data_IF_993166455408
#
_entry.id   IF_993166455408
#
_cell.length_a   1.000
_cell.length_b   1.000
_cell.length_c   1.000
_cell.angle_alpha   90.00
_cell.angle_beta   90.00
_cell.angle_gamma   90.00
#
_symmetry.space_group_name_H-M   'P 1'
#
loop_
_entity.id
_entity.type
_entity.pdbx_description
1 polymer ?
#
# COMPACT_ATOMS: atom_id res chain seq x y z
N UNK A 1 -18.13 23.86 74.37
CA UNK A 1 -18.16 23.73 73.04
C UNK A 1 -16.97 23.29 72.69
N UNK A 2 -17.32 21.99 72.07
CA UNK A 2 -16.50 20.91 71.15
C UNK A 2 -16.27 21.49 69.75
N UNK A 3 -15.54 21.62 69.16
CA UNK A 3 -15.34 21.28 67.58
C UNK A 3 -15.42 20.53 67.00
N UNK A 4 -16.46 19.98 66.05
CA UNK A 4 -16.37 18.96 65.10
C UNK A 4 -15.40 19.06 64.10
N UNK A 5 -14.35 18.40 63.95
CA UNK A 5 -13.85 18.11 62.96
C UNK A 5 -14.37 17.08 61.33
N UNK A 6 -14.70 17.84 60.41
CA UNK A 6 -15.27 17.12 59.36
C UNK A 6 -13.84 16.55 58.88
N UNK A 7 -13.78 14.98 58.57
CA UNK A 7 -12.77 14.50 57.87
C UNK A 7 -13.30 14.19 56.36
N UNK A 8 -12.85 15.20 55.51
CA UNK A 8 -13.45 15.13 54.01
C UNK A 8 -12.48 14.10 53.49
N UNK A 9 -13.11 12.54 53.35
CA UNK A 9 -12.63 11.16 52.67
C UNK A 9 -12.16 12.39 51.10
N UNK A 10 -11.43 12.16 50.85
CA UNK A 10 -11.00 12.38 48.97
C UNK A 10 -11.08 10.85 48.66
N UNK A 11 -11.58 10.56 48.11
CA UNK A 11 -12.01 9.06 46.79
C UNK A 11 -10.95 9.24 45.83
N UNK A 12 -9.88 9.29 45.70
CA UNK A 12 -8.79 9.55 44.00
C UNK A 12 -9.78 8.51 43.46
N UNK A 13 -10.74 8.40 42.57
CA UNK A 13 -10.78 7.66 41.68
C UNK A 13 -9.56 7.66 40.77
N UNK A 14 -8.60 6.70 40.22
CA UNK A 14 -7.91 6.29 39.59
C UNK A 14 -8.66 6.13 38.08
N UNK A 15 -8.07 6.50 37.01
CA UNK A 15 -9.26 6.12 35.86
C UNK A 15 -8.37 5.15 35.27
N UNK A 16 -8.94 3.79 35.48
CA UNK A 16 -8.49 2.70 34.83
C UNK A 16 -8.24 3.44 33.09
N UNK A 17 -6.96 3.58 32.98
CA UNK A 17 -6.72 3.38 31.51
C UNK A 17 -6.78 1.94 30.74
N UNK A 18 -7.78 1.65 30.42
CA UNK A 18 -8.11 0.83 29.29
C UNK A 18 -7.23 0.96 28.21
N UNK A 19 -6.08 0.28 27.98
CA UNK A 19 -5.65 0.23 27.00
C UNK A 19 -6.36 0.21 25.53
N UNK A 20 -6.67 1.67 24.83
CA UNK A 20 -7.30 1.40 24.18
C UNK A 20 -7.42 0.74 22.58
N UNK A 21 -8.21 -0.52 22.13
CA UNK A 21 -7.66 -1.40 20.99
C UNK A 21 -7.78 -0.43 19.83
N UNK A 22 -6.64 -0.79 19.25
CA UNK A 22 -5.66 -0.47 17.75
C UNK A 22 -6.19 -1.20 17.15
N UNK A 23 -6.64 -0.91 15.51
CA UNK A 23 -6.78 -1.29 14.05
C UNK A 23 -5.37 -1.25 13.09
N UNK A 24 -4.90 -2.08 12.82
CA UNK A 24 -3.95 -2.36 11.68
C UNK A 24 -4.30 -3.22 10.63
N UNK A 25 -4.93 -2.66 9.44
CA UNK A 25 -5.63 -3.31 8.94
C UNK A 25 -6.53 -4.39 8.65
N UNK A 26 -6.68 -5.64 8.73
CA UNK A 26 -7.55 -6.60 9.20
C UNK A 26 -7.46 -6.56 10.68
N UNK A 27 -6.57 -6.33 10.98
CA UNK A 27 -5.72 -6.78 12.81
C UNK A 27 -6.67 -6.24 13.64
N UNK A 28 -7.40 -6.38 14.71
CA UNK A 28 -7.42 -5.28 16.14
C UNK A 28 -6.61 -6.01 17.20
N UNK A 29 -6.36 -5.42 17.86
CA UNK A 29 -5.46 -5.59 18.84
C UNK A 29 -5.14 -4.46 20.18
N UNK A 30 -4.92 -4.75 21.27
CA UNK A 30 -4.39 -4.25 22.20
C UNK A 30 -2.53 -3.89 22.33
N UNK A 31 -2.53 -2.38 21.43
CA UNK A 31 -0.98 -2.56 21.58
C UNK A 31 -0.12 -2.68 23.20
N UNK A 32 1.14 -3.20 23.15
CA UNK A 32 2.30 -3.26 24.17
C UNK A 32 2.52 -2.12 24.91
N UNK A 33 2.05 -2.21 26.02
CA UNK A 33 2.56 -1.00 26.71
C UNK A 33 4.07 -1.01 26.73
N UNK A 34 4.30 0.77 26.71
CA UNK A 34 5.67 1.33 27.08
C UNK A 34 6.37 0.92 25.65
N UNK A 35 6.36 0.35 24.71
CA UNK A 35 6.72 0.13 23.27
C UNK A 35 6.64 1.24 22.61
N UNK A 36 7.92 1.41 21.83
CA UNK A 36 7.91 2.64 20.50
C UNK A 36 7.39 2.00 19.73
N UNK A 37 6.14 2.14 18.84
CA UNK A 37 5.78 1.99 17.34
C UNK A 37 6.27 2.93 16.74
N UNK A 38 6.30 2.38 15.71
CA UNK A 38 6.98 2.94 14.36
C UNK A 38 5.74 2.20 13.30
N UNK A 39 5.28 3.32 12.59
CA UNK A 39 4.25 3.18 11.11
C UNK A 39 5.07 3.06 10.16
N UNK A 40 4.81 1.69 8.83
CA UNK A 40 5.59 1.71 7.52
C UNK A 40 4.53 1.51 6.60
N UNK A 41 5.15 1.89 5.72
CA UNK A 41 3.86 1.47 4.65
C UNK A 41 3.12 0.43 4.43
N UNK A 42 3.91 -0.70 5.42
CA UNK A 42 3.07 -2.45 5.03
C UNK A 42 3.04 -2.96 5.83
N UNK A 43 3.55 -2.44 7.50
CA UNK A 43 3.47 -2.67 8.49
C UNK A 43 3.60 -1.93 9.92
N UNK A 44 3.09 -1.96 11.16
CA UNK A 44 3.00 -1.74 12.39
C UNK A 44 4.13 -2.42 13.26
N UNK A 45 5.18 -1.69 13.37
CA UNK A 45 6.80 -2.14 14.61
C UNK A 45 6.55 -1.49 15.33
N UNK A 46 6.65 -2.24 16.84
CA UNK A 46 6.25 -1.94 18.21
C UNK A 46 8.05 -2.75 18.35
N UNK A 47 8.97 -1.91 19.13
CA UNK A 47 10.27 -1.99 19.75
C UNK A 47 10.24 -1.59 21.19
N UNK A 48 11.27 -2.67 21.63
CA UNK A 48 11.49 -2.47 23.29
C UNK A 48 12.46 -2.98 22.96
N UNK A 49 13.79 -2.19 24.04
CA UNK A 49 15.08 -2.30 24.16
C UNK A 49 15.79 -1.96 25.71
N UNK A 50 16.19 -2.66 26.32
CA UNK A 50 16.96 -2.35 27.58
C UNK A 50 18.32 -2.55 27.68
N UNK A 51 19.04 -1.83 27.47
CA UNK A 51 20.34 -1.75 27.21
C UNK A 51 21.35 -2.07 28.27
N UNK A 52 21.14 -2.11 28.95
CA UNK A 52 21.66 -2.48 30.88
C UNK A 52 21.60 -3.99 30.76
N UNK A 53 20.37 -4.67 30.22
CA UNK A 53 20.21 -6.11 30.00
C UNK A 53 20.63 -6.44 28.86
N UNK A 54 21.36 -5.79 27.77
CA UNK A 54 21.50 -6.04 26.49
C UNK A 54 19.75 -7.19 25.91
N UNK A 55 19.04 -6.31 26.50
CA UNK A 55 17.59 -7.30 25.89
C UNK A 55 17.09 -6.45 24.82
N UNK A 56 16.36 -6.93 23.94
CA UNK A 56 15.37 -6.52 22.74
C UNK A 56 14.33 -6.96 22.22
N UNK A 57 13.31 -6.71 22.15
CA UNK A 57 12.08 -7.07 21.29
C UNK A 57 11.50 -6.29 19.96
N UNK A 58 11.45 -6.85 19.06
CA UNK A 58 10.73 -6.59 17.96
C UNK A 58 9.45 -6.99 17.42
N UNK A 59 7.78 -6.41 17.30
CA UNK A 59 7.01 -6.87 16.92
C UNK A 59 6.53 -6.26 15.55
N UNK A 60 5.93 -7.31 14.77
CA UNK A 60 5.53 -6.73 13.38
C UNK A 60 4.44 -7.28 13.20
N UNK A 61 3.59 -6.33 12.66
CA UNK A 61 2.13 -6.32 12.45
C UNK A 61 2.25 -6.66 11.14
N UNK A 62 2.43 -7.53 9.99
CA UNK A 62 1.85 -7.02 8.21
C UNK A 62 1.13 -6.90 7.73
N UNK A 63 0.70 -6.05 7.14
CA UNK A 63 -0.15 -5.74 6.10
C UNK A 63 -0.62 -7.27 5.28
N UNK A 64 -2.06 -7.17 5.42
CA UNK A 64 -2.64 -8.46 4.94
C UNK A 64 -2.24 -8.66 3.46
N UNK A 65 -2.21 -10.05 2.49
CA UNK A 65 -1.78 -10.01 1.48
C UNK A 65 -2.78 -11.00 0.61
N UNK A 66 -2.94 -11.88 -0.52
CA UNK A 66 -3.57 -12.23 -0.71
C UNK A 66 -3.69 -13.75 -0.79
N UNK A 67 -4.24 -14.45 -0.44
CA UNK A 67 -3.89 -15.96 0.35
C UNK A 67 -3.05 -16.77 -1.12
N UNK A 68 -2.39 -17.98 -0.75
CA UNK A 68 -1.82 -18.56 -2.02
C UNK A 68 -2.78 -19.95 -1.74
N UNK A 69 -4.22 -19.84 -1.06
CA UNK A 69 -4.75 -20.88 -1.49
C UNK A 69 -5.11 -21.83 -0.35
N UNK A 70 -4.10 -21.92 0.78
CA UNK A 70 -3.83 -22.65 2.00
C UNK A 70 -3.33 -22.04 3.10
N UNK A 71 -3.67 -22.73 3.83
CA UNK A 71 -2.27 -22.12 5.17
C UNK A 71 -1.29 -22.81 5.32
N UNK A 72 -0.79 -23.63 4.88
CA UNK A 72 -0.06 -24.41 4.61
C UNK A 72 0.99 -23.82 3.32
N UNK A 73 0.28 -23.29 2.34
CA UNK A 73 1.16 -22.73 1.38
C UNK A 73 1.37 -21.14 1.63
N UNK A 74 0.66 -20.63 2.43
CA UNK A 74 0.57 -18.55 3.26
C UNK A 74 1.97 -19.14 4.51
N UNK A 75 1.72 -19.79 5.21
CA UNK A 75 2.87 -19.86 5.88
C UNK A 75 4.21 -20.28 5.48
N UNK A 76 4.37 -21.26 4.59
CA UNK A 76 5.72 -21.45 4.19
C UNK A 76 6.01 -19.94 3.47
N UNK A 77 5.37 -19.89 2.71
CA UNK A 77 5.70 -18.34 2.12
C UNK A 77 6.21 -17.31 3.04
N UNK A 78 5.45 -16.71 4.35
CA UNK A 78 5.60 -15.99 5.12
C UNK A 78 6.51 -16.67 5.92
N UNK A 79 6.81 -17.70 6.49
CA UNK A 79 8.22 -18.06 7.09
C UNK A 79 9.43 -17.89 6.06
N UNK A 80 9.51 -18.21 5.14
CA UNK A 80 10.45 -18.19 4.42
C UNK A 80 11.03 -16.90 4.00
N UNK A 81 10.00 -15.70 4.14
CA UNK A 81 10.13 -14.68 3.99
C UNK A 81 10.93 -13.60 5.10
N UNK A 82 10.01 -13.86 6.82
CA UNK A 82 9.85 -13.29 7.60
C UNK A 82 10.99 -13.93 8.41
N UNK A 83 11.16 -15.29 8.72
CA UNK A 83 11.92 -15.90 9.69
C UNK A 83 13.54 -16.26 8.57
N UNK A 84 13.64 -17.24 7.28
CA UNK A 84 14.58 -17.75 7.14
C UNK A 84 15.39 -16.75 6.04
N UNK A 85 14.69 -15.52 5.57
CA UNK A 85 15.61 -14.72 5.14
C UNK A 85 16.30 -13.38 5.77
N UNK A 86 15.35 -13.01 6.43
CA UNK A 86 15.91 -12.12 7.19
C UNK A 86 16.59 -12.32 8.75
N UNK A 87 16.84 -13.87 9.35
CA UNK A 87 17.00 -14.00 10.86
C UNK A 87 17.96 -15.12 10.73
N UNK A 88 18.00 -16.13 9.17
CA UNK A 88 18.62 -17.40 9.32
C UNK A 88 18.65 -18.24 10.20
N UNK A 89 18.00 -18.92 10.28
CA UNK A 89 17.71 -19.78 11.60
C UNK A 89 18.81 -20.38 11.73
N UNK A 90 19.25 -21.47 12.88
CA UNK A 90 20.17 -22.16 13.17
C UNK A 90 19.80 -23.49 13.37
N UNK A 91 18.42 -23.45 13.28
CA UNK A 91 17.79 -24.97 13.97
C UNK A 91 16.27 -24.98 12.73
N UNK A 92 15.77 -26.23 12.47
CA UNK A 92 14.60 -26.43 12.30
C UNK A 92 13.08 -26.18 12.81
N UNK A 93 12.66 -25.05 12.49
CA UNK A 93 11.25 -24.56 13.16
C UNK A 93 10.39 -25.36 13.90
N UNK A 94 10.03 -24.92 14.99
CA UNK A 94 8.94 -25.95 15.98
C UNK A 94 7.93 -25.22 15.39
N UNK A 95 6.73 -25.93 14.20
CA UNK A 95 5.91 -25.48 13.62
C UNK A 95 4.55 -26.21 14.35
N UNK A 96 3.88 -25.47 14.21
CA UNK A 96 2.32 -25.67 14.77
C UNK A 96 1.22 -26.53 14.23
N UNK A 97 0.85 -27.07 14.98
CA UNK A 97 -1.16 -27.61 14.30
C UNK A 97 -1.42 -26.78 13.61
N UNK A 98 -2.54 -26.90 12.86
CA UNK A 98 -3.38 -25.63 12.28
C UNK A 98 -4.40 -25.81 13.35
N UNK A 99 -4.72 -24.36 13.44
CA UNK A 99 -5.54 -24.18 14.60
C UNK A 99 -6.81 -23.66 13.81
N UNK A 100 -8.23 -23.52 13.66
CA UNK A 100 -9.12 -22.61 12.91
C UNK A 100 -10.26 -21.85 14.07
N UNK A 101 -10.10 -20.52 13.75
CA UNK A 101 -11.15 -20.09 14.67
C UNK A 101 -11.89 -18.90 14.00
N UNK A 102 -13.44 -18.53 14.00
CA UNK A 102 -13.88 -17.89 12.99
C UNK A 102 -13.49 -17.55 11.68
N UNK A 103 -13.38 -18.86 10.82
CA UNK A 103 -13.26 -18.71 10.08
C UNK A 103 -11.72 -18.51 8.98
N UNK A 104 -10.97 -18.13 10.18
CA UNK A 104 -9.68 -18.07 10.22
C UNK A 104 -8.45 -18.91 10.28
N UNK A 105 -7.79 -19.88 9.91
CA UNK A 105 -6.52 -20.73 9.86
C UNK A 105 -5.77 -20.34 10.64
N UNK A 106 -5.23 -20.51 11.49
CA UNK A 106 -3.99 -20.23 12.01
C UNK A 106 -2.68 -21.64 12.21
N UNK A 107 -1.62 -20.91 11.94
CA UNK A 107 -0.39 -21.48 11.77
C UNK A 107 0.59 -20.58 11.99
N UNK A 108 1.53 -21.43 13.32
CA UNK A 108 3.02 -20.58 13.71
C UNK A 108 4.06 -21.41 13.41
N UNK A 109 4.99 -20.85 14.00
CA UNK A 109 6.03 -21.36 13.67
C UNK A 109 7.37 -20.40 14.52
N UNK A 110 8.28 -20.82 15.13
CA UNK A 110 9.24 -20.41 16.21
C UNK A 110 10.30 -20.85 15.69
N UNK A 111 11.68 -20.75 15.64
CA UNK A 111 13.24 -21.25 15.82
C UNK A 111 13.79 -20.14 16.23
N UNK A 112 15.80 -20.64 16.68
CA UNK A 112 16.52 -20.29 17.09
C UNK A 112 17.46 -19.34 16.41
N UNK A 113 17.87 -18.24 16.40
CA UNK A 113 18.93 -17.43 15.67
C UNK A 113 20.04 -17.18 16.40
N UNK A 114 21.00 -16.58 15.63
CA UNK A 114 21.88 -15.79 16.68
C UNK A 114 21.88 -14.39 16.36
N UNK A 115 22.23 -13.37 16.89
CA UNK A 115 22.08 -12.25 16.39
C UNK A 115 23.46 -11.73 17.59
N UNK A 116 24.30 -10.96 17.26
CA UNK A 116 25.27 -10.05 17.75
C UNK A 116 25.93 -11.46 18.43
N UNK A 117 26.14 -12.48 18.62
CA UNK A 117 26.62 -13.37 19.60
C UNK A 117 25.76 -13.92 20.47
N UNK A 118 24.39 -13.59 20.81
CA UNK A 118 23.43 -14.11 21.25
C UNK A 118 22.51 -14.41 21.09
N UNK A 119 22.15 -15.42 21.63
CA UNK A 119 20.54 -16.85 20.84
C UNK A 119 19.52 -15.67 21.24
N UNK A 120 18.58 -15.79 19.87
CA UNK A 120 17.32 -14.94 19.95
C UNK A 120 16.68 -16.13 18.93
N UNK A 121 15.17 -15.60 19.35
CA UNK A 121 13.79 -16.39 18.60
C UNK A 121 13.46 -15.78 18.04
N UNK A 122 12.97 -16.31 17.02
CA UNK A 122 12.19 -15.68 15.79
C UNK A 122 10.54 -16.47 15.78
N UNK A 123 9.42 -15.50 15.47
CA UNK A 123 8.12 -16.42 15.80
C UNK A 123 7.36 -15.59 14.86
N UNK A 124 7.02 -16.34 14.00
CA UNK A 124 5.87 -16.39 12.57
C UNK A 124 4.38 -16.71 12.76
N UNK A 125 3.63 -15.94 13.05
CA UNK A 125 1.94 -16.40 13.32
C UNK A 125 1.39 -15.99 12.09
N UNK A 126 0.80 -16.97 11.07
CA UNK A 126 0.29 -16.54 9.72
C UNK A 126 -0.94 -17.58 10.11
N UNK A 127 -1.99 -16.45 9.47
CA UNK A 127 -3.37 -16.68 9.45
C UNK A 127 -3.71 -16.35 8.06
N UNK A 128 -4.75 -17.05 7.97
CA UNK A 128 -5.22 -17.54 6.37
C UNK A 128 -6.76 -18.17 6.41
N UNK A 129 -7.39 -16.64 5.86
CA UNK A 129 -8.85 -17.14 5.36
C UNK A 129 -9.70 -16.26 4.39
N UNK A 130 -10.55 -16.25 4.61
CA UNK A 130 -11.55 -15.31 2.95
C UNK A 130 -10.95 -14.69 2.12
N UNK A 131 -9.79 -15.46 1.36
CA UNK A 131 -8.67 -15.13 0.30
C UNK A 131 -7.77 -14.16 1.03
N UNK A 132 -7.10 -14.44 2.34
CA UNK A 132 -6.52 -13.27 2.83
C UNK A 132 -5.60 -14.20 3.37
N UNK A 133 -3.89 -14.17 3.48
CA UNK A 133 -2.69 -14.52 4.15
C UNK A 133 -2.60 -12.90 5.38
N UNK A 134 -2.21 -13.12 6.62
CA UNK A 134 -1.81 -11.92 7.42
C UNK A 134 -1.07 -13.07 8.51
N UNK A 135 0.37 -11.88 8.21
CA UNK A 135 1.29 -12.41 9.56
C UNK A 135 1.85 -11.88 10.37
N UNK A 136 1.90 -12.11 11.88
CA UNK A 136 2.76 -11.27 12.63
C UNK A 136 3.41 -12.12 13.44
N UNK A 137 5.04 -11.11 13.44
CA UNK A 137 6.32 -11.78 13.62
C UNK A 137 6.63 -11.04 14.84
N UNK A 138 7.29 -11.88 15.47
CA UNK A 138 7.95 -11.15 16.59
C UNK A 138 9.56 -11.55 16.48
N UNK A 139 10.51 -11.15 16.89
CA UNK A 139 11.92 -11.19 17.37
C UNK A 139 12.24 -10.92 18.60
N UNK A 140 13.19 -12.16 19.49
CA UNK A 140 13.53 -11.27 21.12
C UNK A 140 14.74 -12.31 21.12
N UNK A 141 15.88 -11.74 22.14
CA UNK A 141 16.32 -12.73 22.63
C UNK A 141 15.93 -12.40 24.23
N UNK A 142 14.46 -12.03 24.68
CA UNK A 142 14.49 -11.84 26.14
C UNK A 142 13.11 -12.51 26.40
N UNK A 143 13.05 -13.99 27.25
CA UNK A 143 11.83 -14.42 27.27
C UNK A 143 10.47 -13.66 28.09
N UNK A 144 10.60 -12.83 28.54
CA UNK A 144 9.62 -11.44 29.49
C UNK A 144 8.77 -10.69 28.02
N UNK A 145 9.96 -10.52 26.69
CA UNK A 145 8.89 -9.94 25.49
C UNK A 145 8.79 -10.95 25.30
N UNK A 146 8.83 -12.26 24.87
CA UNK A 146 7.75 -12.98 24.71
C UNK A 146 6.61 -13.14 24.95
N UNK A 147 6.62 -12.97 26.50
CA UNK A 147 5.26 -13.05 26.80
C UNK A 147 4.61 -12.29 26.46
N UNK A 148 5.01 -10.68 26.47
CA UNK A 148 4.52 -9.75 25.99
C UNK A 148 3.82 -9.84 24.51
N UNK A 149 4.36 -10.48 23.84
CA UNK A 149 4.10 -10.77 22.27
C UNK A 149 2.69 -12.31 22.45
N UNK A 150 3.25 -12.80 23.32
CA UNK A 150 1.40 -13.57 23.51
C UNK A 150 0.78 -12.61 24.36
N UNK A 151 0.99 -11.94 25.32
CA UNK A 151 -0.73 -11.20 25.35
C UNK A 151 -1.03 -10.42 24.43
N UNK A 152 -0.03 -10.00 23.41
CA UNK A 152 -1.32 -8.94 22.40
C UNK A 152 -1.54 -9.98 21.38
N UNK A 153 -0.96 -11.46 21.43
CA UNK A 153 -1.88 -12.15 20.26
C UNK A 153 -3.18 -12.89 20.47
N UNK A 154 -2.90 -12.59 22.17
CA UNK A 154 -4.67 -12.98 22.95
C UNK A 154 -5.81 -11.65 22.89
N UNK A 155 -5.14 -10.76 22.63
CA UNK A 155 -6.00 -9.34 21.98
C UNK A 155 -6.65 -9.64 20.72
N UNK A 156 -5.78 -10.25 19.38
CA UNK A 156 -6.18 -10.18 18.57
C UNK A 156 -7.52 -10.47 18.34
N UNK A 157 -8.35 -9.67 16.84
CA UNK A 157 -9.60 -9.80 16.43
C UNK A 157 -9.45 -9.28 15.09
N UNK A 158 -9.46 -10.43 14.39
CA UNK A 158 -9.15 -10.62 13.13
C UNK A 158 -10.94 -10.49 12.18
N UNK A 159 -10.93 -8.99 11.30
CA UNK A 159 -11.68 -8.78 10.86
C UNK A 159 -12.15 -9.86 9.72
N UNK A 160 -13.47 -10.57 9.56
CA UNK A 160 -14.10 -11.17 8.41
C UNK A 160 -13.98 -10.01 7.34
N UNK A 161 -13.68 -10.08 6.38
CA UNK A 161 -13.80 -9.35 4.83
C UNK A 161 -15.10 -9.76 4.61
N UNK A 162 -15.54 -9.01 4.95
CA UNK A 162 -17.66 -9.27 4.40
C UNK A 162 -17.46 -9.81 3.03
N UNK A 163 -18.14 -10.72 2.90
CA UNK A 163 -18.46 -11.76 1.84
C UNK A 163 -19.84 -11.22 1.56
N UNK A 164 -20.83 -10.60 2.14
CA UNK A 164 -21.84 -10.45 2.03
C UNK A 164 -22.12 -8.60 2.44
N UNK A 165 -21.46 -7.76 1.42
CA UNK A 165 -22.10 -7.02 0.98
C UNK A 165 -22.36 -7.25 -0.37
N UNK A 166 -23.77 -7.51 -1.05
CA UNK A 166 -24.28 -7.23 -2.22
C UNK A 166 -23.94 -6.07 -2.37
N UNK A 167 -23.08 -5.65 -2.11
CA UNK A 167 -22.14 -4.41 -3.00
C UNK A 167 -22.52 -4.74 -4.52
N UNK A 168 -23.62 -4.30 -5.17
CA UNK A 168 -23.49 -3.19 -6.11
C UNK A 168 -22.30 -3.47 -6.61
N UNK A 169 -21.83 -4.09 -7.46
CA UNK A 169 -20.23 -4.21 -7.70
C UNK A 169 -20.50 -2.91 -9.01
N UNK A 170 -19.89 -1.97 -8.34
CA UNK A 170 -19.69 -0.41 -9.05
C UNK A 170 -18.72 -1.01 -10.21
N UNK A 171 -18.81 -1.40 -11.27
CA UNK A 171 -18.00 -1.82 -12.35
C UNK A 171 -17.89 -0.67 -12.73
N UNK A 172 -16.50 0.13 -12.75
CA UNK A 172 -16.00 0.69 -13.33
C UNK A 172 -15.81 0.66 -14.95
N UNK A 173 -17.09 1.41 -15.46
CA UNK A 173 -17.04 1.56 -16.78
C UNK A 173 -15.31 1.95 -17.05
N UNK A 174 -14.57 1.27 -17.94
CA UNK A 174 -13.83 1.98 -18.29
C UNK A 174 -14.24 3.08 -19.16
N UNK A 175 -13.92 4.71 -18.90
CA UNK A 175 -14.49 5.55 -19.83
C UNK A 175 -14.03 5.13 -21.31
N UNK A 176 -15.03 4.76 -21.99
CA UNK A 176 -15.10 4.67 -23.17
C UNK A 176 -14.74 6.04 -24.03
N UNK A 177 -13.86 6.13 -24.56
CA UNK A 177 -13.45 7.77 -25.21
C UNK A 177 -12.93 8.21 -24.27
N UNK A 178 -11.29 8.56 -24.89
CA UNK A 178 -10.94 9.57 -24.22
C UNK A 178 -11.09 11.61 -24.22
N UNK A 179 -12.34 11.73 -23.65
CA UNK A 179 -13.21 12.56 -23.41
C UNK A 179 -12.61 13.48 -22.50
N UNK A 180 -11.93 13.38 -21.71
CA UNK A 180 -11.11 14.34 -20.74
C UNK A 180 -9.83 15.11 -21.65
N UNK A 181 -10.47 16.50 -21.10
CA UNK A 181 -9.91 17.63 -21.79
C UNK A 181 -8.47 17.47 -21.73
N UNK A 182 -7.82 17.43 -20.25
CA UNK A 182 -6.54 17.06 -20.61
C UNK A 182 -6.01 15.08 -20.22
N UNK A 183 -5.02 14.89 -21.83
CA UNK A 183 -4.48 13.74 -21.84
C UNK A 183 -2.98 13.75 -21.69
N UNK A 184 -2.53 14.86 -21.73
CA UNK A 184 -1.03 15.28 -21.44
C UNK A 184 -0.61 16.51 -20.29
N UNK A 185 0.22 15.94 -19.99
CA UNK A 185 0.96 17.19 -19.12
C UNK A 185 2.61 17.46 -19.05
N UNK A 186 2.91 18.55 -19.19
CA UNK A 186 4.36 19.17 -19.20
C UNK A 186 4.42 19.48 -17.47
N UNK A 187 5.79 18.86 -16.76
CA UNK A 187 6.28 19.41 -15.49
C UNK A 187 7.35 20.38 -16.36
N UNK A 188 7.54 21.21 -14.81
CA UNK A 188 8.72 22.46 -14.78
C UNK A 188 10.50 21.52 -14.95
N UNK A 189 10.01 20.33 -14.66
CA UNK A 189 11.44 19.13 -14.65
C UNK A 189 11.81 18.83 -16.10
N UNK A 190 11.13 19.00 -17.14
CA UNK A 190 11.02 18.67 -18.78
C UNK A 190 11.15 17.12 -18.80
N UNK A 191 9.98 16.62 -18.05
CA UNK A 191 9.68 15.68 -17.75
C UNK A 191 8.24 15.24 -18.49
N UNK A 192 7.46 15.27 -19.55
CA UNK A 192 5.84 15.16 -20.12
C UNK A 192 5.22 13.53 -20.33
N UNK A 193 3.81 13.66 -19.52
CA UNK A 193 3.04 12.56 -19.62
C UNK A 193 2.03 12.64 -20.28
N UNK A 194 1.87 11.32 -21.21
CA UNK A 194 0.77 11.33 -22.19
C UNK A 194 -0.20 9.85 -21.71
N UNK A 195 -1.37 10.26 -21.57
CA UNK A 195 -2.15 8.92 -21.49
C UNK A 195 -2.20 8.27 -22.67
N UNK A 196 -1.83 6.99 -23.00
CA UNK A 196 -1.79 5.55 -23.63
C UNK A 196 -2.42 4.66 -23.07
N UNK A 197 -2.59 3.79 -24.37
CA UNK A 197 -3.81 2.50 -24.23
C UNK A 197 -3.31 1.76 -23.22
N UNK A 198 -2.22 1.24 -23.06
CA UNK A 198 -1.65 0.33 -21.83
C UNK A 198 -1.16 0.21 -20.95
N UNK A 199 -0.74 2.15 -20.85
CA UNK A 199 0.48 2.79 -20.07
C UNK A 199 0.07 4.19 -20.00
N UNK A 200 0.72 4.64 -18.71
CA UNK A 200 1.28 6.27 -18.89
C UNK A 200 2.92 6.29 -19.48
N UNK A 201 2.80 7.16 -20.71
CA UNK A 201 3.84 7.53 -21.10
C UNK A 201 4.60 8.49 -20.78
N UNK A 202 5.85 8.42 -19.72
CA UNK A 202 6.49 9.65 -19.06
C UNK A 202 7.42 10.16 -19.97
N UNK A 203 7.91 10.92 -20.40
CA UNK A 203 9.29 11.37 -21.37
C UNK A 203 10.00 12.21 -21.46
N UNK A 204 11.54 12.29 -21.39
CA UNK A 204 11.86 13.50 -21.49
C UNK A 204 13.03 13.32 -22.93
N UNK A 205 13.40 14.55 -23.10
CA UNK A 205 14.65 14.69 -24.49
C UNK A 205 15.35 13.09 -24.21
N UNK A 206 15.55 12.66 -23.68
CA UNK A 206 16.56 11.27 -23.33
C UNK A 206 15.99 9.83 -23.01
N UNK A 207 14.47 9.79 -22.90
CA UNK A 207 14.01 8.45 -22.12
C UNK A 207 12.95 8.64 -21.88
N UNK A 208 12.35 7.28 -21.80
CA UNK A 208 11.11 7.15 -21.76
C UNK A 208 10.29 6.32 -20.68
N UNK A 209 9.84 6.29 -19.74
CA UNK A 209 9.41 5.58 -18.31
C UNK A 209 7.66 5.27 -19.17
N UNK A 210 7.36 3.47 -18.99
CA UNK A 210 6.12 3.39 -19.00
C UNK A 210 5.57 3.08 -17.95
N UNK A 211 4.47 3.56 -17.47
CA UNK A 211 4.15 2.95 -16.36
C UNK A 211 2.93 2.24 -16.36
N UNK A 212 2.88 1.23 -16.64
CA UNK A 212 1.99 0.18 -16.98
C UNK A 212 0.29 0.10 -16.68
N UNK A 213 -0.23 -0.25 -16.70
CA UNK A 213 -1.49 -0.55 -16.34
C UNK A 213 -1.92 -1.67 -15.90
N UNK A 214 -2.72 -1.95 -15.05
CA UNK A 214 -2.92 -3.43 -14.60
C UNK A 214 -3.21 -4.73 -16.12
N UNK A 215 -3.03 -5.56 -16.58
CA UNK A 215 -3.78 -7.10 -17.15
C UNK A 215 -4.40 -7.38 -16.11
N UNK A 216 -5.70 -7.37 -17.13
CA UNK A 216 -6.54 -7.99 -15.91
C UNK A 216 -5.89 -9.70 -16.09
N UNK A 217 -6.81 -10.36 -14.85
CA UNK A 217 -6.95 -11.55 -15.12
C UNK A 217 -5.29 -12.45 -15.09
N UNK A 218 -3.99 -11.54 -14.92
CA UNK A 218 -2.58 -11.91 -15.41
C UNK A 218 -2.30 -12.13 -13.45
N UNK A 219 -2.00 -13.40 -13.69
CA UNK A 219 -1.06 -14.30 -12.16
C UNK A 219 -0.28 -14.41 -12.13
N UNK A 220 0.46 -13.88 -11.22
CA UNK A 220 2.09 -13.96 -11.10
C UNK A 220 3.00 -14.69 -10.38
N UNK A 221 4.11 -15.50 -10.59
CA UNK A 221 4.60 -16.49 -9.46
C UNK A 221 4.84 -15.82 -8.35
N UNK A 222 5.29 -16.35 -7.01
CA UNK A 222 5.25 -15.73 -5.95
C UNK A 222 6.99 -15.38 -5.40
N UNK A 223 7.44 -16.28 -6.48
CA UNK A 223 8.81 -16.24 -6.26
C UNK A 223 9.38 -15.16 -7.24
N UNK A 224 10.68 -14.33 -6.52
CA UNK A 224 11.02 -13.28 -7.39
C UNK A 224 11.54 -13.40 -8.30
N UNK A 225 12.50 -14.11 -9.07
CA UNK A 225 13.24 -14.17 -10.24
C UNK A 225 11.80 -15.02 -11.57
N UNK A 226 10.86 -16.00 -11.18
CA UNK A 226 9.80 -16.06 -11.80
C UNK A 226 9.17 -15.16 -12.00
N UNK A 227 8.55 -14.39 -10.60
CA UNK A 227 7.78 -12.87 -11.14
C UNK A 227 8.54 -11.61 -11.81
N UNK A 228 9.58 -11.68 -12.05
CA UNK A 228 10.10 -10.56 -13.00
C UNK A 228 9.83 -10.89 -14.03
N UNK A 229 11.01 -12.42 -14.69
CA UNK A 229 10.62 -13.03 -16.15
C UNK A 229 9.12 -13.47 -16.40
N UNK A 230 8.13 -13.31 -15.39
CA UNK A 230 7.21 -13.51 -16.34
C UNK A 230 6.58 -11.78 -16.86
N UNK A 231 6.65 -10.85 -15.38
CA UNK A 231 6.92 -9.26 -15.92
C UNK A 231 7.39 -8.98 -16.86
N UNK A 232 8.55 -9.08 -17.26
CA UNK A 232 9.02 -9.18 -18.57
C UNK A 232 8.55 -9.69 -19.72
N UNK A 233 8.52 -10.79 -19.80
CA UNK A 233 7.46 -11.58 -20.99
C UNK A 233 6.12 -10.93 -21.54
N UNK A 234 5.35 -10.44 -20.62
CA UNK A 234 3.81 -9.89 -20.80
C UNK A 234 4.02 -8.48 -21.25
N UNK A 235 4.92 -7.36 -20.53
CA UNK A 235 5.41 -6.48 -20.69
C UNK A 235 5.98 -5.73 -21.38
N UNK A 236 6.87 -6.22 -21.40
CA UNK A 236 8.84 -5.56 -22.04
C UNK A 236 8.67 -6.47 -23.71
N UNK A 237 9.10 -7.83 -23.25
CA UNK A 237 9.06 -9.00 -24.78
C UNK A 237 8.31 -8.39 -25.86
N UNK A 238 7.03 -8.19 -25.66
CA UNK A 238 6.22 -7.79 -27.16
C UNK A 238 6.47 -6.52 -28.13
N UNK A 239 7.62 -6.10 -27.60
CA UNK A 239 8.01 -4.27 -27.70
C UNK A 239 9.31 -4.56 -28.84
N UNK A 240 10.29 -5.40 -27.99
CA UNK A 240 11.72 -5.44 -28.54
C UNK A 240 11.88 -6.96 -29.01
N UNK A 241 13.30 -7.15 -29.73
CA UNK A 241 13.41 -8.23 -30.12
C UNK A 241 15.18 -8.17 -29.77
N UNK A 242 15.89 -9.27 -30.03
CA UNK A 242 17.29 -9.28 -29.90
C UNK A 242 18.21 -8.86 -28.60
N UNK A 243 17.25 -9.41 -27.26
CA UNK A 243 17.68 -9.01 -25.89
C UNK A 243 18.73 -9.52 -25.63
N UNK A 244 19.30 -9.24 -25.31
CA UNK A 244 21.30 -9.31 -24.75
C UNK A 244 21.24 -8.93 -23.25
N UNK A 245 22.38 -10.29 -22.64
CA UNK A 245 22.29 -9.42 -21.03
C UNK A 245 21.54 -9.28 -20.53
N UNK A 246 20.38 -9.77 -20.48
CA UNK A 246 18.93 -9.98 -19.49
C UNK A 246 19.78 -10.70 -18.05
N UNK A 247 19.31 -10.06 -17.13
CA UNK A 247 19.42 -9.96 -15.54
C UNK A 247 18.18 -10.01 -15.01
N UNK A 248 17.83 -10.76 -13.65
CA UNK A 248 17.19 -10.33 -12.87
C UNK A 248 18.06 -9.98 -11.48
N UNK A 249 17.42 -9.11 -10.67
CA UNK A 249 17.58 -8.57 -9.54
C UNK A 249 16.34 -7.91 -8.15
N UNK A 250 16.74 -7.95 -6.97
CA UNK A 250 15.77 -7.94 -5.90
C UNK A 250 16.69 -7.66 -4.73
N UNK A 251 15.61 -7.13 -3.80
CA UNK A 251 16.22 -6.98 -2.74
C UNK A 251 15.09 -7.03 -1.67
N UNK A 252 15.97 -8.19 -0.68
CA UNK A 252 15.06 -8.87 0.45
C UNK A 252 14.25 -7.64 1.34
N UNK A 253 13.89 -6.59 1.35
CA UNK A 253 13.76 -5.89 2.47
C UNK A 253 12.37 -5.86 2.57
N UNK A 254 11.72 -5.03 3.13
CA UNK A 254 9.80 -5.26 3.14
C UNK A 254 9.21 -4.36 2.12
N UNK A 255 10.04 -3.59 1.53
CA UNK A 255 9.52 -2.41 0.52
C UNK A 255 10.07 -3.48 -1.12
N UNK A 256 10.43 -4.59 -0.93
CA UNK A 256 10.45 -5.62 -1.98
C UNK A 256 10.92 -5.14 -3.14
N UNK A 257 12.14 -3.73 -4.03
CA UNK A 257 11.99 -4.40 -5.51
C UNK A 257 12.84 -5.13 -5.71
N UNK A 258 12.06 -5.14 -7.52
CA UNK A 258 11.93 -6.16 -8.35
C UNK A 258 12.49 -5.23 -9.71
N UNK A 259 13.66 -5.99 -10.21
CA UNK A 259 13.89 -5.19 -11.30
C UNK A 259 14.25 -6.38 -12.07
N UNK A 260 14.23 -6.01 -13.85
CA UNK A 260 14.80 -7.40 -14.24
C UNK A 260 15.42 -6.18 -15.51
N UNK A 261 16.53 -6.60 -16.13
CA UNK A 261 17.57 -5.41 -17.27
C UNK A 261 18.04 -6.30 -18.14
N UNK A 262 18.23 -5.77 -19.23
CA UNK A 262 18.83 -6.01 -20.30
C UNK A 262 18.54 -5.23 -21.24
N UNK A 263 19.83 -5.32 -22.84
CA UNK A 263 19.56 -4.42 -23.74
C UNK A 263 18.75 -5.19 -24.91
N UNK A 264 18.22 -4.67 -26.06
CA UNK A 264 16.98 -5.37 -26.64
C UNK A 264 17.07 -4.13 -28.12
N UNK A 265 16.26 -4.64 -29.02
CA UNK A 265 15.90 -3.69 -30.40
C UNK A 265 14.69 -3.86 -30.12
N UNK A 266 14.40 -2.36 -30.19
CA UNK A 266 13.00 -1.57 -30.52
C UNK A 266 12.08 -2.04 -31.57
N UNK A 267 11.28 -2.78 -31.55
CA UNK A 267 10.45 -3.16 -32.85
C UNK A 267 10.60 -2.35 -33.47
N UNK A 268 9.88 -1.15 -33.23
CA UNK A 268 8.85 0.03 -33.72
C UNK A 268 9.82 0.77 -34.73
N UNK A 269 11.02 1.34 -33.86
CA UNK A 269 11.96 2.15 -34.54
C UNK A 269 13.32 1.69 -35.03
N UNK A 270 13.65 0.07 -34.64
CA UNK A 270 15.19 -0.80 -34.73
C UNK A 270 15.97 0.04 -34.09
N UNK A 271 16.20 1.06 -32.96
CA UNK A 271 17.08 1.00 -32.06
C UNK A 271 17.42 0.45 -31.46
N UNK A 272 18.82 0.30 -30.80
CA UNK A 272 19.28 -0.53 -29.95
C UNK A 272 19.00 0.18 -28.42
N UNK A 273 18.05 -0.29 -27.41
CA UNK A 273 18.02 0.31 -25.67
C UNK A 273 18.22 -0.48 -24.84
N UNK A 274 19.10 -0.01 -23.63
CA UNK A 274 18.69 -0.36 -22.30
C UNK A 274 17.47 -0.20 -21.43
N UNK A 275 17.01 -1.28 -20.72
CA UNK A 275 15.26 -1.43 -20.51
C UNK A 275 16.14 -1.85 -19.19
N UNK A 276 15.04 -1.17 -18.27
CA UNK A 276 15.27 -2.14 -16.70
C UNK A 276 13.61 -1.60 -16.39
N UNK A 277 12.70 -2.93 -16.26
CA UNK A 277 11.59 -3.20 -15.37
C UNK A 277 12.22 -3.30 -13.96
N UNK A 278 11.09 -2.58 -13.31
CA UNK A 278 10.73 -2.09 -12.17
C UNK A 278 9.42 -2.35 -11.38
N UNK A 279 9.78 -2.89 -10.48
CA UNK A 279 8.72 -2.55 -9.15
C UNK A 279 9.02 -2.65 -7.81
N UNK A 280 8.39 -1.55 -7.04
CA UNK A 280 8.22 -2.02 -5.67
C UNK A 280 7.10 -1.19 -4.89
N UNK A 281 6.71 -2.40 -3.96
CA UNK A 281 5.52 -1.67 -3.25
C UNK A 281 4.16 -1.83 -4.07
N UNK A 282 3.78 -0.56 -3.90
CA UNK A 282 2.40 -0.34 -4.63
C UNK A 282 2.58 0.51 -6.14
N UNK A 283 3.79 0.53 -6.84
CA UNK A 283 4.18 1.59 -7.63
C UNK A 283 3.49 0.94 -9.00
N UNK A 284 3.04 0.14 -8.91
CA UNK A 284 3.08 -1.03 -10.11
C UNK A 284 3.97 -1.21 -10.54
N UNK A 285 4.24 -1.47 -12.23
CA UNK A 285 5.36 -2.07 -12.91
C UNK A 285 5.92 -0.80 -14.32
N UNK A 286 6.92 -0.80 -13.77
CA UNK A 286 7.18 0.69 -14.30
C UNK A 286 8.65 0.46 -15.22
N UNK A 287 8.64 0.65 -16.55
CA UNK A 287 9.60 0.04 -17.69
C UNK A 287 9.96 1.58 -18.18
N UNK A 288 11.36 1.50 -17.55
CA UNK A 288 12.32 2.55 -18.68
C UNK A 288 13.03 2.19 -19.44
N UNK A 289 13.02 2.68 -20.40
CA UNK A 289 13.69 3.03 -21.67
C UNK A 289 14.93 4.23 -21.71
N UNK A 290 15.67 3.29 -22.54
CA UNK A 290 17.52 4.32 -22.00
C UNK A 290 17.84 4.21 -23.46
N UNK A 291 18.64 5.15 -23.84
CA UNK A 291 19.51 4.41 -24.84
C UNK A 291 20.50 3.70 -24.74
N UNK A 292 21.50 4.21 -23.57
CA UNK A 292 22.15 2.85 -23.13
C UNK A 292 22.37 2.84 -21.61
N UNK A 293 22.90 2.41 -21.11
CA UNK A 293 23.35 1.52 -19.38
C UNK A 293 23.37 3.30 -18.75
N UNK A 294 24.45 3.88 -19.21
CA UNK A 294 25.09 5.30 -18.56
C UNK A 294 23.96 6.34 -18.53
N UNK A 295 23.25 6.49 -19.57
CA UNK A 295 22.47 7.21 -19.91
C UNK A 295 21.38 7.37 -18.73
N UNK A 296 21.19 5.82 -18.08
CA UNK A 296 20.11 5.46 -17.15
C UNK A 296 20.92 5.88 -15.78
N UNK A 297 22.02 5.33 -15.92
CA UNK A 297 22.68 5.72 -14.85
C UNK A 297 23.18 6.98 -14.18
N UNK A 298 23.15 8.20 -15.16
CA UNK A 298 23.29 9.09 -15.02
C UNK A 298 21.69 9.65 -14.86
N UNK A 299 20.94 9.55 -15.16
CA UNK A 299 19.46 9.93 -14.92
C UNK A 299 19.11 9.77 -13.36
N UNK A 300 18.84 8.20 -12.84
CA UNK A 300 18.34 7.79 -11.84
C UNK A 300 19.90 7.43 -10.60
N UNK A 301 20.65 8.11 -10.73
CA UNK A 301 22.06 8.27 -10.18
C UNK A 301 22.46 6.99 -9.62
N UNK A 302 22.10 5.95 -9.81
CA UNK A 302 22.58 4.46 -9.34
C UNK A 302 22.95 3.42 -11.04
N UNK A 303 23.44 2.36 -10.35
CA UNK A 303 23.82 0.92 -11.76
C UNK A 303 23.06 -0.15 -11.11
N UNK A 304 21.81 -0.19 -11.65
CA UNK A 304 21.12 -1.46 -11.60
C UNK A 304 21.39 -2.73 -11.53
N UNK A 305 22.94 -3.19 -12.10
CA UNK A 305 23.34 -4.68 -12.04
C UNK A 305 24.51 -4.49 -11.23
N UNK A 306 24.36 -3.64 -10.26
CA UNK A 306 25.31 -3.20 -8.99
C UNK A 306 24.55 -3.97 -8.24
N UNK A 307 22.93 -4.56 -7.47
CA UNK A 307 22.48 -4.52 -6.91
C UNK A 307 22.07 -5.93 -6.93
N UNK A 308 22.20 -5.71 -5.44
CA UNK A 308 22.18 -7.38 -4.53
C UNK A 308 21.06 -7.38 -3.71
N UNK A 309 20.92 -8.81 -3.29
CA UNK A 309 19.62 -9.16 -1.97
C UNK A 309 19.95 -8.18 -1.11
N UNK A 310 20.66 -7.79 -0.32
CA UNK A 310 20.91 -6.71 0.68
C UNK A 310 21.61 -5.13 0.63
N UNK A 311 21.20 -4.82 -0.76
CA UNK A 311 21.68 -3.50 -0.67
C UNK A 311 19.83 -2.52 -0.13
N UNK A 312 20.49 -1.47 -0.03
CA UNK A 312 19.36 0.01 0.13
C UNK A 312 18.54 -0.41 -0.56
N UNK A 313 17.17 -0.52 -0.92
CA UNK A 313 16.07 -0.27 -0.99
C UNK A 313 15.91 1.40 -1.64
N UNK A 314 16.22 2.57 -0.31
CA UNK A 314 16.54 3.77 -0.82
C UNK A 314 16.93 4.07 -2.17
N UNK A 315 17.97 3.42 -2.46
CA UNK A 315 18.47 3.39 -3.75
C UNK A 315 17.45 3.76 -5.12
N UNK A 316 16.13 2.75 -5.19
CA UNK A 316 15.50 2.82 -5.85
C UNK A 316 14.32 3.95 -5.72
N UNK A 317 14.13 4.79 -4.93
CA UNK A 317 13.48 6.02 -4.46
C UNK A 317 13.66 6.68 -6.04
N UNK A 318 14.57 6.83 -6.81
CA UNK A 318 14.61 7.54 -8.20
C UNK A 318 13.59 7.36 -8.79
N UNK A 319 13.37 5.98 -8.54
CA UNK A 319 11.89 4.97 -9.88
C UNK A 319 11.04 4.94 -9.11
N UNK A 320 10.92 5.09 -7.96
CA UNK A 320 9.60 5.06 -7.35
C UNK A 320 8.98 6.77 -7.43
N UNK A 321 9.93 7.50 -7.37
CA UNK A 321 9.35 8.75 -8.01
C UNK A 321 8.42 9.36 -9.46
N UNK A 322 9.22 8.66 -10.38
CA UNK A 322 8.72 8.07 -11.49
C UNK A 322 7.04 8.51 -11.67
N UNK A 323 6.55 7.37 -10.78
CA UNK A 323 4.95 7.33 -10.58
C UNK A 323 4.33 8.53 -10.16
N UNK A 324 4.94 9.83 -9.83
CA UNK A 324 4.59 10.85 -9.66
C UNK A 324 3.71 12.21 -10.71
N UNK A 325 4.78 11.17 -11.78
CA UNK A 325 4.18 11.93 -13.12
C UNK A 325 3.03 11.08 -13.85
N UNK A 326 2.22 10.96 -13.43
CA UNK A 326 1.01 9.43 -13.41
C UNK A 326 0.09 11.18 -13.03
N UNK A 327 0.16 12.34 -13.11
CA UNK A 327 -0.88 13.65 -12.83
C UNK A 327 -1.26 14.32 -14.42
N UNK A 328 -2.64 14.35 -14.41
CA UNK A 328 -2.94 14.84 -15.15
C UNK A 328 -4.08 16.23 -14.80
N UNK A 329 -4.14 17.39 -15.55
CA UNK A 329 -4.79 18.32 -15.02
C UNK A 329 -6.94 18.09 -14.80
N UNK A 330 -7.22 18.91 -14.05
CA UNK A 330 -9.01 18.37 -14.38
C UNK A 330 -9.25 19.72 -15.31
N UNK A 331 -10.35 19.65 -15.55
CA UNK A 331 -11.54 20.53 -16.06
C UNK A 331 -12.75 19.98 -15.38
N UNK A 332 -13.71 21.18 -15.47
CA UNK A 332 -15.05 21.39 -14.55
C UNK A 332 -15.98 20.23 -15.70
N UNK A 333 -15.68 19.99 -16.82
CA UNK A 333 -16.69 19.23 -17.56
C UNK A 333 -16.38 17.76 -17.47
N UNK A 334 -15.10 17.55 -16.64
CA UNK A 334 -14.93 16.10 -16.73
C UNK A 334 -15.39 15.70 -15.72
N UNK A 335 -15.86 16.45 -14.88
CA UNK A 335 -15.96 15.91 -12.98
C UNK A 335 -17.77 15.22 -13.52
N UNK A 336 -18.62 15.07 -14.36
CA UNK A 336 -19.85 14.83 -14.44
C UNK A 336 -19.97 13.40 -13.80
N UNK A 337 -21.00 13.28 -12.55
CA UNK A 337 -21.00 11.83 -12.50
C UNK A 337 -21.15 11.84 -10.90
N UNK A 338 -20.96 10.15 -10.37
CA UNK A 338 -21.17 10.25 -9.25
C UNK A 338 -19.39 9.78 -9.05
N UNK A 339 -18.84 10.43 -8.28
CA UNK A 339 -17.35 9.61 -7.10
C UNK A 339 -17.10 9.57 -6.11
N UNK A 340 -17.16 8.35 -5.90
CA UNK A 340 -16.71 7.73 -4.43
C UNK A 340 -15.43 7.31 -4.13
N UNK A 341 -14.51 7.50 -2.84
CA UNK A 341 -14.01 6.80 -2.39
C UNK A 341 -13.90 5.88 -2.05
N UNK A 342 -15.03 5.31 -1.96
CA UNK A 342 -15.17 3.26 -2.01
C UNK A 342 -15.41 2.89 -3.24
N UNK A 343 -14.10 2.45 -3.97
CA UNK A 343 -14.05 1.82 -5.23
C UNK A 343 -13.17 1.06 -5.02
N UNK A 344 -13.84 -0.58 -4.34
CA UNK A 344 -12.63 -1.58 -4.45
C UNK A 344 -12.15 -2.12 -5.70
N UNK A 345 -12.96 -1.85 -6.83
CA UNK A 345 -12.86 -2.68 -8.11
C UNK A 345 -10.83 -1.50 -8.95
N UNK A 346 -11.21 -0.28 -8.52
CA UNK A 346 -9.61 0.06 -8.77
C UNK A 346 -8.51 -0.05 -8.07
N UNK A 347 -8.85 -0.58 -7.18
CA UNK A 347 -7.79 -0.94 -5.55
C UNK A 347 -7.84 -2.30 -5.94
N UNK A 348 -8.50 -3.26 -6.19
CA UNK A 348 -8.09 -4.61 -7.11
C UNK A 348 -7.30 -4.30 -8.29
N UNK A 349 -7.53 -3.55 -9.14
CA UNK A 349 -6.64 -2.91 -10.19
C UNK A 349 -5.12 -2.98 -10.08
N UNK A 350 -5.01 -1.92 -8.36
CA UNK A 350 -3.41 -1.74 -8.49
C UNK A 350 -3.12 -2.53 -7.48
N UNK A 351 -3.85 -3.72 -7.14
CA UNK A 351 -3.19 -5.01 -6.66
C UNK A 351 -3.44 -6.50 -7.43
N UNK A 352 -3.49 -6.44 -8.42
CA UNK A 352 -3.68 -7.36 -9.26
C UNK A 352 -2.24 -7.80 -10.21
N UNK A 353 -1.30 -6.49 -9.99
CA UNK A 353 -0.42 -6.50 -10.36
C UNK A 353 0.94 -6.87 -9.34
N UNK A 354 0.54 -6.05 -8.19
CA UNK A 354 1.42 -5.93 -7.06
C UNK A 354 1.92 -7.64 -6.11
N UNK A 355 0.26 -8.27 -6.25
CA UNK A 355 0.36 -9.34 -5.56
C UNK A 355 -0.29 -8.88 -4.05
N UNK A 356 0.11 -7.73 -3.76
CA UNK A 356 -0.47 -7.21 -2.26
C UNK A 356 -1.73 -6.59 -2.69
N UNK A 357 -2.38 -7.02 -1.14
CA UNK A 357 -3.95 -6.52 -1.56
C UNK A 357 -3.39 -4.85 -0.77
N UNK A 358 -4.26 -4.08 -1.05
CA UNK A 358 -4.19 -2.80 -0.72
C UNK A 358 -5.83 -3.06 0.36
N UNK A 359 -5.18 -3.34 1.80
CA UNK A 359 -6.34 -3.94 2.84
C UNK A 359 -7.60 -2.44 2.49
N UNK A 360 -8.48 -3.12 2.57
CA UNK A 360 -9.52 -2.09 3.19
C UNK A 360 -9.40 -1.48 3.95
N UNK A 361 -9.33 0.14 4.37
CA UNK A 361 -9.28 0.35 6.17
C UNK A 361 -10.78 0.12 6.35
N UNK A 362 -10.92 -0.37 7.52
CA UNK A 362 -11.88 -0.60 8.26
C UNK A 362 -12.69 0.86 8.70
N UNK A 363 -11.54 1.64 9.30
CA UNK A 363 -12.00 3.01 9.70
C UNK A 363 -12.56 3.37 8.28
N UNK A 364 -14.00 3.01 7.88
CA UNK A 364 -14.68 3.24 6.36
C UNK A 364 -14.94 4.86 6.95
N UNK A 365 -14.10 5.95 6.51
CA UNK A 365 -14.92 7.16 5.32
C UNK A 365 -15.17 7.46 4.34
N UNK A 366 -16.34 6.61 3.42
CA UNK A 366 -17.19 6.85 2.64
C UNK A 366 -17.13 8.14 2.15
N UNK A 367 -16.47 9.12 1.53
CA UNK A 367 -16.68 10.02 0.72
C UNK A 367 -17.27 10.26 -0.60
N UNK A 368 -18.40 10.67 -1.40
CA UNK A 368 -18.60 10.53 -2.08
C UNK A 368 -19.49 12.36 -2.90
N UNK A 369 -19.27 12.55 -4.20
CA UNK A 369 -19.18 13.41 -4.60
C UNK A 369 -20.42 12.94 -5.62
N UNK A 370 -21.66 13.94 -5.81
CA UNK A 370 -22.16 14.25 -6.97
C UNK A 370 -22.44 15.22 -7.92
N UNK A 371 -21.35 15.26 -9.07
CA UNK A 371 -21.31 16.10 -9.88
C UNK A 371 -22.02 16.60 -10.83
N UNK A 372 -23.37 17.40 -10.76
CA UNK A 372 -24.53 17.71 -12.05
C UNK A 372 -24.19 18.60 -13.19
N UNK A 373 -25.27 19.14 -13.53
CA UNK A 373 -25.35 20.06 -15.03
C UNK A 373 -24.95 21.31 -14.12
N UNK A 374 -24.61 22.80 -14.64
CA UNK A 374 -24.44 23.87 -14.08
C UNK A 374 -23.33 24.04 -12.82
N UNK A 375 -22.44 23.33 -13.01
CA UNK A 375 -21.31 22.77 -11.78
C UNK A 375 -22.02 22.93 -10.29
N UNK A 376 -22.67 22.37 -10.18
CA UNK A 376 -23.51 21.99 -8.88
C UNK A 376 -22.71 20.65 -8.41
N UNK A 377 -22.85 20.28 -7.22
CA UNK A 377 -22.35 19.44 -6.75
C UNK A 377 -23.19 18.54 -5.54
N UNK A 378 -23.08 17.68 -5.01
CA UNK A 378 -23.81 16.78 -4.02
C UNK A 378 -22.61 16.08 -3.20
N UNK A 379 -22.14 16.55 -1.86
CA UNK A 379 -21.15 15.80 -0.71
C UNK A 379 -22.05 14.95 -0.18
N UNK A 380 -20.87 13.88 0.31
CA UNK A 380 -21.51 13.19 1.13
C UNK A 380 -20.38 12.78 2.34
N UNK A 381 -20.14 12.26 3.19
CA UNK A 381 -19.27 11.84 4.05
C UNK A 381 -19.69 11.17 4.83
N UNK A 382 -19.60 8.91 4.87
CA UNK A 382 -20.31 8.52 5.94
C UNK A 382 -18.73 8.12 6.60
N UNK A 383 -19.63 8.42 7.73
CA UNK A 383 -18.17 7.62 9.25
C UNK A 383 -18.85 6.44 9.51
N UNK A 384 -17.93 5.54 9.84
CA UNK A 384 -18.75 4.69 10.70
C UNK A 384 -17.59 4.58 11.76
N UNK A 385 -17.99 4.90 12.51
CA UNK A 385 -17.24 4.19 14.24
C UNK A 385 -17.65 3.12 15.02
N UNK A 386 -16.90 2.59 15.18
CA UNK A 386 -17.31 1.50 16.47
C UNK A 386 -17.20 -0.33 16.20
N UNK A 387 -17.18 -0.87 17.14
CA UNK A 387 -17.31 -2.62 16.79
C UNK A 387 -18.52 -2.96 16.13
N UNK A 388 -17.63 -4.09 15.45
CA UNK A 388 -19.01 -4.98 14.72
C UNK A 388 -20.57 -5.44 15.64
N UNK A 389 -21.60 -4.51 15.16
CA UNK A 389 -22.55 -5.18 16.17
C UNK A 389 -22.69 -4.26 17.17
N UNK A 390 -22.06 -2.92 17.03
CA UNK A 390 -22.18 -1.74 17.72
C UNK A 390 -22.08 -0.72 16.85
N UNK A 391 -21.64 -0.78 15.94
CA UNK A 391 -21.21 0.78 15.18
C UNK A 391 -22.22 2.09 14.99
N UNK A 392 -21.32 2.74 15.39
CA UNK A 392 -22.23 4.25 15.38
C UNK A 392 -21.79 5.10 13.46
N UNK A 393 -23.11 4.96 12.74
CA UNK A 393 -22.99 5.40 11.83
C UNK A 393 -23.36 7.30 11.70
N UNK A 394 -22.48 8.15 11.06
CA UNK A 394 -22.39 9.35 10.71
C UNK A 394 -22.63 9.76 9.78
N UNK A 395 -23.67 10.46 8.81
CA UNK A 395 -23.71 11.00 7.79
C UNK A 395 -23.65 12.29 8.01
N UNK A 396 -22.65 13.01 7.31
CA UNK A 396 -22.68 14.97 6.60
C UNK A 396 -22.85 14.61 5.39
N UNK A 397 -23.61 15.74 4.47
CA UNK A 397 -23.90 15.73 3.69
C UNK A 397 -23.73 17.48 3.63
N UNK A 398 -23.08 17.79 2.63
CA UNK A 398 -23.09 19.22 1.79
C UNK A 398 -23.75 19.55 0.57
N UNK A 399 -24.57 20.59 -0.41
CA UNK A 399 -24.52 20.78 -1.45
C UNK A 399 -24.02 22.22 -2.31
N UNK A 400 -23.71 22.69 -3.25
CA UNK A 400 -22.83 23.86 -3.37
C UNK A 400 -22.77 23.92 -5.36
N UNK A 401 -21.98 25.21 -5.84
CA UNK A 401 -21.52 25.31 -6.28
C UNK A 401 -19.98 24.62 -6.14
N UNK A 402 -19.23 24.46 -7.51
CA UNK A 402 -17.88 24.19 -7.78
C UNK A 402 -17.52 25.17 -8.74
N UNK A 403 -16.43 25.46 -8.55
CA UNK A 403 -15.57 25.61 -9.56
C UNK A 403 -13.81 25.36 -9.62
N UNK A 404 -13.53 25.33 -11.36
CA UNK A 404 -11.78 24.81 -11.25
C UNK A 404 -10.73 25.93 -11.78
N UNK A 405 -10.43 26.99 -10.81
CA UNK A 405 -10.13 28.29 -10.65
C UNK A 405 -8.61 28.06 -11.56
N UNK A 406 -8.04 26.84 -11.82
CA UNK A 406 -6.82 26.53 -12.21
C UNK A 406 -6.32 24.95 -12.45
N UNK A 407 -6.90 24.64 -13.68
CA UNK A 407 -7.06 23.24 -13.68
C UNK A 407 -6.09 21.84 -12.57
N UNK A 408 -5.67 22.28 -11.45
CA UNK A 408 -4.52 21.66 -10.23
C UNK A 408 -5.51 22.09 -9.08
N UNK A 409 -6.73 22.84 -9.34
CA UNK A 409 -7.58 23.60 -7.83
C UNK A 409 -8.96 22.68 -8.40
N UNK A 410 -9.88 22.49 -7.47
CA UNK A 410 -11.46 22.71 -7.18
C UNK A 410 -11.63 23.33 -6.08
N UNK A 411 -12.61 23.93 -6.18
CA UNK A 411 -13.24 25.19 -4.79
C UNK A 411 -14.55 24.79 -4.75
N UNK A 412 -14.77 24.40 -3.58
CA UNK A 412 -16.49 23.76 -3.45
C UNK A 412 -16.98 25.27 -2.37
N UNK A 413 -17.83 25.53 -2.67
CA UNK A 413 -18.64 26.38 -2.34
C UNK A 413 -19.22 26.52 -1.05
N UNK A 414 -19.71 25.16 -0.59
CA UNK A 414 -19.46 24.44 1.04
C UNK A 414 -19.30 22.96 1.20
N UNK A 415 -18.57 22.26 1.95
CA UNK A 415 -18.27 21.26 2.36
C UNK A 415 -18.61 21.39 3.58
N UNK A 416 -19.01 20.61 4.56
CA UNK A 416 -19.57 20.26 5.55
C UNK A 416 -19.86 22.37 5.95
N UNK A 417 -19.11 22.73 6.41
CA UNK A 417 -19.92 24.04 7.37
C UNK A 417 -18.96 25.47 6.76
N UNK A 418 -18.01 25.25 6.02
CA UNK A 418 -17.62 26.17 4.89
C UNK A 418 -17.27 25.90 3.80
N UNK A 419 -16.92 26.85 2.63
CA UNK A 419 -16.18 27.22 1.37
C UNK A 419 -14.89 26.01 1.50
N UNK A 420 -14.20 25.56 0.76
CA UNK A 420 -13.01 24.68 0.81
C UNK A 420 -12.38 24.85 -0.81
N UNK A 421 -11.21 24.81 -0.81
CA UNK A 421 -10.35 24.31 -1.75
C UNK A 421 -9.61 23.16 -1.73
N UNK A 422 -9.54 22.52 -2.90
CA UNK A 422 -8.52 20.99 -2.97
C UNK A 422 -7.87 21.12 -4.12
N UNK A 423 -6.47 20.99 -3.71
CA UNK A 423 -5.98 20.30 -5.05
C UNK A 423 -5.96 19.23 -5.50
N UNK A 424 -6.19 18.94 -6.64
CA UNK A 424 -7.31 18.41 -7.61
C UNK A 424 -6.33 17.55 -9.09
N UNK A 425 -5.87 16.60 -9.32
CA UNK A 425 -5.51 16.24 -10.51
C UNK A 425 -6.06 14.79 -10.99
N UNK A 426 -6.01 14.55 -12.13
CA UNK A 426 -6.25 13.06 -12.46
C UNK A 426 -5.27 12.01 -13.00
N UNK A 427 -5.46 10.79 -12.04
CA UNK A 427 -4.14 9.54 -12.15
C UNK A 427 -5.24 8.81 -13.16
N UNK A 428 -4.21 8.39 -14.13
CA UNK A 428 -5.29 7.23 -15.02
C UNK A 428 -4.53 5.50 -14.69
N UNK A 429 -5.46 4.60 -14.80
CA UNK A 429 -5.47 3.35 -15.04
C UNK A 429 -6.23 2.94 -15.80
N UNK A 430 -5.95 2.12 -17.26
CA UNK A 430 -6.45 1.76 -18.34
C UNK A 430 -7.87 2.36 -18.48
N UNK A 431 -8.19 3.26 -19.06
CA UNK A 431 -9.19 3.91 -19.53
C UNK A 431 -10.14 4.11 -18.34
N UNK A 432 -9.72 4.04 -16.86
CA UNK A 432 -10.00 4.73 -15.90
C UNK A 432 -9.74 6.14 -15.72
N UNK A 433 -10.16 7.42 -15.08
CA UNK A 433 -9.64 8.45 -14.27
C UNK A 433 -10.18 8.19 -12.83
N UNK A 434 -8.82 8.45 -11.82
CA UNK A 434 -9.01 8.38 -10.47
C UNK A 434 -8.66 10.49 -10.47
N UNK A 435 -9.86 10.47 -9.58
CA UNK A 435 -9.84 12.15 -9.28
C UNK A 435 -8.85 11.85 -7.24
N UNK A 436 -8.01 12.38 -8.25
CA UNK A 436 -7.28 12.74 -6.71
C UNK A 436 -7.10 14.05 -6.04
N UNK A 437 -7.99 14.08 -4.77
CA UNK A 437 -8.48 15.35 -3.86
C UNK A 437 -7.33 15.18 -2.16
N UNK A 438 -7.04 16.45 -2.21
CA UNK A 438 -6.15 16.81 -1.11
C UNK A 438 -6.67 18.28 -0.56
N UNK A 439 -6.96 18.46 0.64
CA UNK A 439 -7.58 19.80 1.15
C UNK A 439 -6.68 20.74 0.99
N UNK A 440 -6.11 21.79 0.38
CA UNK A 440 -5.63 22.47 0.07
C UNK A 440 -5.01 23.25 1.76
N UNK A 441 -5.89 23.55 3.07
CA UNK A 441 -5.31 23.73 4.03
C UNK A 441 -4.42 22.75 4.93
N UNK A 442 -5.02 21.57 4.54
CA UNK A 442 -3.90 20.09 5.21
C UNK A 442 -3.16 19.75 3.77
N UNK A 443 -2.61 20.87 2.85
CA UNK A 443 -1.25 20.39 1.95
C UNK A 443 -0.68 19.83 2.52
N UNK A 444 0.29 20.35 3.85
CA UNK A 444 1.15 19.47 4.66
C UNK A 444 1.44 17.73 4.79
N UNK A 445 0.07 16.76 4.56
CA UNK A 445 -0.01 15.59 4.48
C UNK A 445 0.55 14.96 3.41
N UNK A 446 0.44 15.39 2.37
CA UNK A 446 0.73 14.99 1.18
C UNK A 446 -0.29 13.85 0.99
N UNK A 447 -0.92 13.71 1.79
CA UNK A 447 -2.13 12.43 1.65
C UNK A 447 -3.45 12.80 0.59
N UNK A 448 -3.46 12.16 -0.78
CA UNK A 448 -5.01 12.61 -1.32
C UNK A 448 -6.06 11.59 -1.11
N UNK A 449 -7.08 11.52 -1.09
CA UNK A 449 -7.87 11.16 -1.02
C UNK A 449 -8.59 10.56 -2.44
N UNK A 450 -8.65 9.32 -3.18
CA UNK A 450 -8.78 8.88 -3.90
C UNK A 450 -10.31 8.55 -4.50
N UNK A 451 -10.65 8.80 -5.42
CA UNK A 451 -12.35 9.17 -6.10
C UNK A 451 -12.19 8.11 -7.26
N UNK A 452 -12.99 7.49 -7.34
CA UNK A 452 -13.31 6.47 -8.42
C UNK A 452 -15.02 6.80 -9.33
N UNK A 453 -15.24 6.74 -10.57
CA UNK A 453 -16.17 7.21 -10.83
C UNK A 453 -17.18 5.98 -10.78
N UNK A 454 -18.50 6.43 -9.87
CA UNK A 454 -19.66 4.98 -9.83
C UNK A 454 -20.39 4.87 -10.48
N UNK A 455 -20.84 4.02 -11.17
CA UNK A 455 -21.86 3.93 -12.02
C UNK A 455 -23.51 3.97 -11.25
#
# INVERSE_FOLDING_TARGET
MKPIIFFSLFCFTAPILFAQKQTYDLVSYNPPAGWKKEMKTNMTVYTITDNKKNSWCQIFLIKSTTSKGSIEADFESEWREFAVTNYKPTETPNISEVQEVDGWKLRAGSAKFVFNDHDAIVVVNTFSGFNRCISIVAATNNKDYMQQFYDLLETIDLAKPSTNTTLTQTTIVPAGDNNFAFNTTDFDDGWASAVKEDWVEVTNERMRVLLHYPKEGTIFPADPEPLVNAAWNILVAPRYSNLKNYKTAYITTYDRPYLGMGYATENVSGKNVFIVLFRQGQTGWLEFVAPDKNSFIQQFKFDPETIQWDSNSDLMIPLVNMTGYNKFAVAASDLKGKWTSDFTGIQQLYNVYTGQYAGMNVNQSNEEFIFSAGDSYNWKLLVVNGMVGNAKYTEVKSAGQFTVPNNWQIYFSRIETGPRTFHAFWSCIKGARILNLLDANASGSGIYTKFGLAK
#
